data_IF_767624663416
#
_entry.id   IF_767624663416
#
_cell.length_a   1.000
_cell.length_b   1.000
_cell.length_c   1.000
_cell.angle_alpha   90.00
_cell.angle_beta   90.00
_cell.angle_gamma   90.00
#
_symmetry.space_group_name_H-M   'P 1'
#
loop_
_entity.id
_entity.type
_entity.pdbx_description
1 polymer ?
#
# COMPACT_ATOMS: atom_id res chain seq x y z
N UNK A 1 19.28 -1.45 -13.65
CA UNK A 1 19.70 -2.11 -12.55
C UNK A 1 19.30 -3.36 -11.70
N UNK A 2 19.83 -4.32 -11.43
CA UNK A 2 19.47 -5.42 -10.81
C UNK A 2 18.58 -5.61 -9.84
N UNK A 3 17.30 -6.23 -9.89
CA UNK A 3 16.42 -6.22 -8.96
C UNK A 3 15.85 -7.16 -7.61
N UNK A 4 16.15 -7.26 -6.70
CA UNK A 4 15.59 -8.32 -5.79
C UNK A 4 14.45 -8.01 -4.79
N UNK A 5 13.55 -9.22 -4.80
CA UNK A 5 12.62 -9.37 -4.39
C UNK A 5 13.01 -9.67 -2.27
N UNK A 6 12.16 -8.95 -1.93
CA UNK A 6 12.42 -8.89 -0.32
C UNK A 6 11.45 -10.88 0.21
N UNK A 7 12.01 -11.51 0.51
CA UNK A 7 10.80 -12.57 0.67
C UNK A 7 9.72 -12.53 2.17
N UNK A 8 8.58 -13.11 1.91
CA UNK A 8 7.49 -12.64 2.90
C UNK A 8 7.41 -14.00 3.83
N UNK A 9 6.57 -14.29 4.94
CA UNK A 9 6.59 -14.87 5.80
C UNK A 9 5.48 -15.76 5.02
N UNK A 10 4.62 -16.33 6.20
CA UNK A 10 3.36 -17.41 5.46
C UNK A 10 2.32 -16.88 5.95
N UNK A 11 2.33 -15.25 6.61
CA UNK A 11 1.09 -14.77 6.51
C UNK A 11 1.56 -13.34 5.25
N UNK A 12 2.17 -13.38 4.90
CA UNK A 12 2.87 -12.33 3.76
C UNK A 12 3.07 -11.25 4.49
N UNK A 13 4.08 -11.38 5.82
CA UNK A 13 4.30 -9.67 6.03
C UNK A 13 6.35 -10.31 5.75
N UNK A 14 6.78 -8.81 5.24
CA UNK A 14 7.81 -9.10 4.76
C UNK A 14 9.11 -9.62 5.63
N UNK A 15 9.97 -10.29 5.60
CA UNK A 15 11.18 -10.76 6.11
C UNK A 15 12.07 -9.90 6.45
N UNK A 16 11.89 -9.10 7.35
CA UNK A 16 13.20 -7.94 8.17
C UNK A 16 14.64 -8.53 7.82
N UNK A 17 15.21 -9.50 8.16
CA UNK A 17 16.63 -10.13 8.51
C UNK A 17 16.48 -10.88 6.73
N UNK A 18 15.89 -10.83 5.82
CA UNK A 18 15.86 -11.14 4.86
C UNK A 18 16.23 -10.22 4.09
N UNK A 19 15.81 -8.50 4.32
CA UNK A 19 15.88 -7.17 3.97
C UNK A 19 17.29 -7.04 4.21
N UNK A 20 17.84 -7.09 5.22
CA UNK A 20 19.09 -6.66 5.95
C UNK A 20 19.90 -7.20 4.83
N UNK A 21 19.80 -9.10 4.85
CA UNK A 21 21.31 -9.90 4.01
C UNK A 21 21.25 -9.00 2.71
N UNK A 22 20.13 -8.66 2.37
CA UNK A 22 19.95 -8.02 0.77
C UNK A 22 20.47 -7.05 0.45
N UNK A 23 20.49 -6.28 1.95
CA UNK A 23 21.63 -4.95 1.57
C UNK A 23 22.90 -4.67 1.97
N UNK A 24 23.28 -6.08 2.47
CA UNK A 24 25.08 -6.16 3.37
C UNK A 24 25.97 -6.48 2.17
N UNK A 25 25.34 -6.79 1.09
CA UNK A 25 26.45 -7.11 -0.33
C UNK A 25 25.88 -6.07 -1.35
N UNK A 26 25.46 -5.17 -1.37
CA UNK A 26 24.81 -4.33 -2.83
C UNK A 26 25.79 -2.65 -2.33
N UNK A 27 26.89 -2.86 -3.54
CA UNK A 27 27.28 -1.56 -3.78
C UNK A 27 26.53 -0.05 -4.71
N UNK A 28 26.87 0.42 -3.77
CA UNK A 28 26.04 1.86 -4.48
C UNK A 28 24.78 2.36 -4.43
N UNK A 29 24.14 3.27 -5.29
CA UNK A 29 22.52 3.59 -4.63
C UNK A 29 21.39 2.42 -4.80
N UNK A 30 21.00 1.97 -3.86
CA UNK A 30 19.88 1.00 -3.13
C UNK A 30 18.58 2.09 -3.42
N UNK A 31 17.82 1.49 -3.91
CA UNK A 31 16.48 1.63 -3.23
C UNK A 31 15.58 0.85 -2.88
N UNK A 32 15.34 0.88 -1.58
CA UNK A 32 13.92 0.12 -1.24
C UNK A 32 12.22 0.34 -1.41
N UNK A 33 11.83 -0.30 -2.09
CA UNK A 33 10.00 0.21 -2.22
C UNK A 33 9.55 -1.35 -1.30
N UNK A 34 9.09 -0.54 -0.16
CA UNK A 34 7.89 -1.80 0.05
C UNK A 34 6.65 -1.25 0.07
N UNK A 35 5.25 -1.85 -0.02
CA UNK A 35 3.88 -1.60 0.00
C UNK A 35 3.64 -1.45 1.30
N UNK A 36 2.88 -0.40 2.02
CA UNK A 36 2.17 -0.44 3.44
C UNK A 36 1.47 -1.35 3.54
N UNK A 37 0.14 -1.51 2.66
CA UNK A 37 -0.59 -2.68 2.93
C UNK A 37 -0.89 -3.40 1.41
N UNK A 38 -0.58 -4.58 1.53
CA UNK A 38 -1.32 -5.34 0.27
C UNK A 38 -2.19 -5.09 -0.15
N UNK A 39 -2.87 -5.51 -1.51
CA UNK A 39 -3.90 -5.47 -2.57
C UNK A 39 -4.67 -6.03 -1.84
N UNK A 40 -4.53 -7.17 -2.26
CA UNK A 40 -5.37 -8.38 -2.08
C UNK A 40 -5.57 -9.53 -0.69
N UNK A 41 -4.72 -8.83 0.40
CA UNK A 41 -4.96 -9.48 1.97
C UNK A 41 -5.09 -8.72 2.69
N UNK A 42 -4.84 -7.18 2.48
CA UNK A 42 -4.93 -6.59 3.31
C UNK A 42 -3.88 -5.85 4.23
N UNK A 43 -2.84 -6.93 4.26
CA UNK A 43 -1.71 -7.03 4.92
C UNK A 43 -0.88 -6.14 5.66
N UNK A 44 -0.95 -5.57 6.47
CA UNK A 44 0.01 -4.45 6.84
C UNK A 44 1.53 -4.86 6.79
N UNK A 45 2.46 -3.76 6.44
CA UNK A 45 3.83 -4.07 6.53
C UNK A 45 4.67 -3.36 7.58
N UNK A 46 5.41 -3.60 8.17
CA UNK A 46 6.41 -3.34 9.40
C UNK A 46 7.16 -1.90 8.44
N UNK A 47 6.56 -0.63 8.16
CA UNK A 47 7.07 0.31 7.11
C UNK A 47 8.08 0.89 8.25
N UNK A 48 7.81 0.89 9.00
CA UNK A 48 9.14 2.27 10.29
C UNK A 48 10.26 1.05 10.41
N UNK A 49 9.75 0.17 10.87
CA UNK A 49 11.49 -1.29 10.76
C UNK A 49 12.08 -1.13 9.79
N UNK A 50 11.25 -1.34 8.61
CA UNK A 50 11.97 -1.72 6.86
C UNK A 50 12.84 -0.78 6.78
N UNK A 51 12.16 1.00 7.00
CA UNK A 51 12.83 1.87 6.54
C UNK A 51 13.99 2.33 7.63
N UNK A 52 14.14 1.69 8.24
CA UNK A 52 15.01 1.88 9.78
C UNK A 52 16.48 1.19 9.00
N UNK A 53 16.09 -0.08 8.52
CA UNK A 53 17.06 -1.01 8.27
C UNK A 53 17.31 -0.59 6.64
N UNK A 54 16.45 -0.19 6.04
CA UNK A 54 17.28 0.47 4.93
C UNK A 54 18.34 1.85 4.60
N UNK A 55 18.14 2.51 5.64
CA UNK A 55 18.35 3.90 6.01
C UNK A 55 19.93 3.69 6.43
N UNK A 56 19.82 2.37 7.69
CA UNK A 56 21.22 1.63 8.40
C UNK A 56 22.00 1.61 7.10
N UNK A 57 21.76 0.81 5.85
CA UNK A 57 22.46 0.55 4.85
C UNK A 57 22.79 1.66 4.13
N UNK A 58 22.49 3.08 4.37
CA UNK A 58 22.15 4.33 3.49
C UNK A 58 21.61 4.06 2.29
N UNK A 59 20.58 3.21 1.84
CA UNK A 59 19.66 2.83 1.05
C UNK A 59 18.49 3.58 0.91
N UNK A 60 17.81 4.78 -0.77
CA UNK A 60 16.77 5.45 -0.31
C UNK A 60 15.60 4.47 0.13
N UNK A 61 14.24 5.18 1.05
CA UNK A 61 13.31 3.71 1.11
C UNK A 61 11.80 4.88 0.84
N UNK A 62 11.23 3.71 -0.08
CA UNK A 62 9.89 4.58 -0.85
C UNK A 62 8.55 3.30 -0.37
N UNK A 63 7.73 3.74 0.63
CA UNK A 63 6.54 3.58 0.64
C UNK A 63 5.62 3.56 -0.02
N UNK A 64 4.99 2.15 -0.74
CA UNK A 64 3.93 2.77 -1.56
C UNK A 64 2.53 2.85 -0.67
N UNK A 65 2.22 3.38 -0.44
CA UNK A 65 0.82 3.60 0.19
C UNK A 65 -0.45 3.79 -0.04
N UNK A 66 -0.33 3.59 -1.40
CA UNK A 66 -1.47 3.58 -2.12
C UNK A 66 -3.06 2.52 -1.53
N UNK A 67 -2.84 1.55 -0.76
CA UNK A 67 -4.03 0.70 -0.13
C UNK A 67 -3.65 0.66 1.52
N UNK A 68 -3.03 1.59 1.66
CA UNK A 68 -3.03 1.95 3.18
C UNK A 68 -3.97 3.53 3.64
N UNK A 69 -3.79 3.88 2.59
CA UNK A 69 -3.92 6.22 2.89
C UNK A 69 -5.62 5.43 3.40
N UNK A 70 -6.17 6.78 3.90
CA UNK A 70 -7.87 6.38 4.22
C UNK A 70 -7.98 5.20 4.80
N UNK A 71 -7.31 4.41 5.43
CA UNK A 71 -7.83 3.04 5.62
C UNK A 71 -7.00 2.96 7.45
N UNK A 72 -5.29 3.88 7.28
CA UNK A 72 -4.65 3.37 8.39
C UNK A 72 -4.18 4.80 8.60
N UNK A 73 -4.22 5.73 9.92
CA UNK A 73 -3.36 6.57 10.15
C UNK A 73 -2.19 6.51 9.57
N UNK A 74 -1.48 7.61 8.48
CA UNK A 74 -0.37 7.27 8.14
C UNK A 74 0.34 8.68 8.10
N UNK A 75 1.46 8.50 8.82
CA UNK A 75 2.48 9.79 8.87
C UNK A 75 3.81 9.60 7.74
N UNK A 76 4.26 10.56 7.15
CA UNK A 76 5.61 10.18 6.36
C UNK A 76 6.88 9.86 7.23
N UNK A 77 7.04 10.95 8.11
CA UNK A 77 7.80 11.84 8.92
C UNK A 77 7.98 10.03 10.17
N UNK A 78 6.55 9.57 10.73
CA UNK A 78 6.89 8.84 11.43
C UNK A 78 6.93 7.23 11.20
N UNK A 79 6.78 7.00 10.09
CA UNK A 79 7.26 5.73 8.78
C UNK A 79 8.67 5.99 8.28
N UNK A 80 8.88 7.19 8.71
CA UNK A 80 10.17 7.07 8.32
C UNK A 80 10.77 7.21 6.62
N UNK A 81 9.64 7.15 5.87
CA UNK A 81 10.00 6.98 4.55
C UNK A 81 10.69 8.30 3.76
N UNK A 82 11.45 8.10 2.63
CA UNK A 82 12.46 9.04 2.24
C UNK A 82 11.26 9.61 0.82
N UNK A 83 9.81 8.93 0.39
CA UNK A 83 9.31 8.89 -0.20
C UNK A 83 7.79 8.17 -0.15
N UNK A 84 6.39 8.51 -0.62
CA UNK A 84 5.36 7.96 -0.52
C UNK A 84 4.82 7.95 -1.69
N UNK A 85 3.86 6.88 -2.05
CA UNK A 85 3.44 6.94 -3.51
C UNK A 85 1.64 6.53 -2.71
N UNK A 86 1.12 7.91 -3.69
CA UNK A 86 -0.52 7.89 -3.09
C UNK A 86 -1.71 7.78 -4.22
N UNK A 87 -2.62 7.61 -4.64
CA UNK A 87 -3.52 7.53 -5.60
C UNK A 87 -4.91 7.93 -5.50
N UNK A 88 -5.57 8.57 -6.27
CA UNK A 88 -6.85 9.42 -5.47
C UNK A 88 -7.70 8.66 -5.50
N UNK A 89 -8.33 7.94 -6.50
CA UNK A 89 -9.00 6.30 -6.98
C UNK A 89 -9.65 5.52 -5.68
N UNK A 90 -8.02 5.32 -5.16
CA UNK A 90 -8.45 4.61 -3.87
C UNK A 90 -8.54 4.85 -2.49
N UNK A 91 -9.01 6.84 -2.63
CA UNK A 91 -9.50 7.34 -1.61
C UNK A 91 -10.91 7.66 -2.35
N UNK A 92 -11.41 6.91 -3.08
CA UNK A 92 -12.62 7.61 -3.33
C UNK A 92 -12.14 9.08 -4.19
N UNK A 93 -11.54 9.01 -4.81
CA UNK A 93 -11.07 10.45 -5.46
C UNK A 93 -10.90 10.12 -7.01
N UNK A 94 -11.04 11.06 -7.90
CA UNK A 94 -10.97 10.82 -9.28
C UNK A 94 -9.58 9.68 -10.01
N UNK A 95 -9.93 9.21 -10.74
CA UNK A 95 -9.51 7.98 -11.56
C UNK A 95 -7.96 9.50 -12.61
N UNK A 96 -6.81 8.94 -12.62
CA UNK A 96 -6.16 9.23 -13.11
C UNK A 96 -4.93 10.29 -12.95
N UNK A 97 -5.12 10.31 -11.46
CA UNK A 97 -4.44 11.56 -10.87
C UNK A 97 -3.77 10.35 -9.36
N UNK A 98 -2.56 10.82 -9.00
CA UNK A 98 -1.83 10.09 -7.93
C UNK A 98 -0.73 11.08 -7.01
N UNK A 99 -0.01 10.76 -6.23
CA UNK A 99 0.49 12.18 -5.83
C UNK A 99 1.67 11.51 -5.58
N UNK A 100 3.35 11.56 -5.34
CA UNK A 100 4.18 11.22 -4.72
C UNK A 100 4.85 12.48 -3.94
N UNK A 101 5.23 11.89 -2.44
CA UNK A 101 5.29 12.86 -1.68
C UNK A 101 6.78 12.46 -0.60
N UNK A 102 7.53 13.53 -0.99
CA UNK A 102 8.91 13.54 -0.66
C UNK A 102 8.91 13.99 1.17
N UNK A 103 10.14 13.11 1.74
CA UNK A 103 10.60 13.30 2.98
C UNK A 103 12.11 14.58 2.82
N UNK A 104 12.41 15.59 3.47
CA UNK A 104 13.56 16.51 3.60
C UNK A 104 14.02 16.55 1.61
N UNK A 105 15.35 16.74 1.61
CA UNK A 105 16.18 17.02 0.18
C UNK A 105 16.83 15.71 -0.85
N UNK A 106 16.33 14.28 -0.69
CA UNK A 106 16.37 13.43 -1.05
C UNK A 106 15.46 13.36 -2.34
N UNK A 107 15.56 14.18 -3.12
CA UNK A 107 14.19 14.02 -4.44
C UNK A 107 15.20 13.06 -5.66
N UNK A 108 14.29 12.53 -6.11
CA UNK A 108 14.91 11.46 -7.51
C UNK A 108 15.31 13.04 -8.41
N UNK A 109 15.84 12.78 -9.28
CA UNK A 109 15.82 13.57 -10.94
C UNK A 109 13.91 13.92 -11.01
N UNK A 110 13.92 14.49 -12.12
CA UNK A 110 12.42 14.27 -12.71
C UNK A 110 12.48 13.79 -14.00
N UNK A 111 11.51 12.51 -14.61
CA UNK A 111 11.69 11.48 -15.26
C UNK A 111 11.01 12.24 -16.27
N UNK A 112 10.01 13.19 -16.69
CA UNK A 112 8.98 13.90 -17.83
C UNK A 112 9.68 14.90 -17.71
N UNK A 113 10.93 15.82 -18.75
CA UNK A 113 11.38 16.80 -18.85
C UNK A 113 10.52 17.61 -20.28
N UNK A 114 10.86 18.62 -19.37
CA UNK A 114 10.38 19.85 -20.85
C UNK A 114 9.45 21.01 -19.95
N UNK A 115 8.78 21.14 -19.51
CA UNK A 115 8.23 22.99 -18.83
C UNK A 115 8.21 22.44 -17.71
N UNK A 116 7.84 23.74 -16.80
CA UNK A 116 8.37 23.77 -15.60
C UNK A 116 7.05 23.64 -14.42
N UNK A 117 5.87 22.83 -14.72
CA UNK A 117 5.10 22.29 -14.00
C UNK A 117 5.64 21.37 -12.98
N UNK A 118 4.91 21.52 -12.35
CA UNK A 118 5.42 20.63 -10.40
C UNK A 118 6.54 21.13 -10.48
N UNK A 119 6.84 22.28 -10.50
CA UNK A 119 7.70 23.47 -10.36
C UNK A 119 9.29 22.79 -10.44
N UNK A 120 9.11 22.07 -12.13
CA UNK A 120 9.87 21.18 -12.86
C UNK A 120 9.82 19.77 -12.60
N UNK A 121 9.25 18.78 -11.18
CA UNK A 121 9.10 17.92 -11.33
C UNK A 121 9.02 17.00 -12.21
N UNK A 122 7.80 17.13 -12.73
CA UNK A 122 7.09 16.91 -13.98
C UNK A 122 6.69 17.87 -15.14
N UNK A 123 7.07 17.59 -16.37
CA UNK A 123 6.56 18.44 -17.32
C UNK A 123 5.20 17.64 -17.85
N UNK A 124 4.29 18.59 -18.59
CA UNK A 124 2.94 18.78 -19.26
C UNK A 124 1.77 19.57 -17.82
N UNK A 125 1.04 19.72 -18.69
CA UNK A 125 -0.02 20.53 -17.91
C UNK A 125 -0.71 19.47 -16.72
N UNK A 126 -1.08 20.32 -15.88
CA UNK A 126 -1.38 19.46 -14.59
C UNK A 126 -3.30 19.19 -14.76
N UNK A 127 -3.50 17.12 -14.45
CA UNK A 127 -4.92 17.95 -14.24
C UNK A 127 -5.41 18.49 -13.20
N UNK A 128 -5.88 19.79 -13.07
CA UNK A 128 -6.31 20.25 -12.19
C UNK A 128 -7.51 20.43 -11.72
N UNK A 129 -8.43 19.53 -12.48
CA UNK A 129 -10.20 18.85 -11.79
C UNK A 129 -9.15 17.70 -11.51
N UNK A 130 -8.55 16.85 -11.55
CA UNK A 130 -8.30 15.45 -10.68
C UNK A 130 -7.54 15.64 -9.72
N UNK A 131 -6.66 16.90 -9.53
CA UNK A 131 -5.76 17.17 -8.20
C UNK A 131 -6.70 17.85 -7.53
N UNK A 132 -7.87 18.52 -7.46
CA UNK A 132 -8.40 19.34 -6.76
C UNK A 132 -9.51 18.14 -6.35
N UNK A 133 -10.00 17.26 -6.48
CA UNK A 133 -11.06 16.04 -6.53
C UNK A 133 -10.08 15.42 -5.22
N UNK A 134 -8.09 15.13 -5.63
CA UNK A 134 -8.37 14.23 -4.82
C UNK A 134 -7.51 14.76 -3.54
N UNK A 135 -7.54 16.16 -3.27
CA UNK A 135 -7.01 17.11 -2.01
C UNK A 135 -8.71 16.62 -1.49
N UNK A 136 -9.82 17.15 -1.74
CA UNK A 136 -11.01 17.00 -1.39
C UNK A 136 -11.34 14.96 -1.34
N UNK A 137 -11.22 14.22 -1.53
CA UNK A 137 -11.20 12.89 -1.18
C UNK A 137 -10.03 12.72 -0.31
N UNK A 138 -8.72 13.16 -0.07
CA UNK A 138 -7.64 12.96 1.09
C UNK A 138 -8.71 13.64 2.74
N UNK A 139 -8.63 14.63 2.43
CA UNK A 139 -9.38 15.20 3.37
C UNK A 139 -10.77 14.34 4.32
N UNK A 140 -11.62 13.60 3.27
CA UNK A 140 -12.87 13.28 3.58
C UNK A 140 -12.02 11.96 4.24
N UNK A 141 -11.01 10.79 3.36
CA UNK A 141 -10.76 9.80 4.11
C UNK A 141 -9.87 10.07 5.17
N UNK A 142 -9.26 11.36 5.62
CA UNK A 142 -8.99 11.50 7.26
C UNK A 142 -10.08 11.56 8.27
N UNK A 143 -10.96 12.23 7.76
CA UNK A 143 -12.56 12.32 8.44
C UNK A 143 -12.71 10.93 8.44
N UNK A 144 -12.71 10.20 7.73
CA UNK A 144 -13.64 8.78 7.86
C UNK A 144 -12.39 7.73 8.35
N UNK A 145 -11.48 7.81 9.07
CA UNK A 145 -10.63 7.07 9.53
C UNK A 145 -11.25 6.35 11.08
N UNK A 146 -11.94 7.49 11.80
CA UNK A 146 -12.62 7.06 12.82
C UNK A 146 -14.17 5.63 12.98
N UNK A 147 -14.11 5.60 11.04
CA UNK A 147 -15.54 4.47 11.00
C UNK A 147 -14.34 2.74 11.18
N UNK A 148 -13.01 2.68 10.40
CA UNK A 148 -12.47 1.65 10.74
C UNK A 148 -12.74 0.47 11.83
N UNK A 149 -13.06 0.62 13.16
CA UNK A 149 -13.45 -0.55 13.96
C UNK A 149 -14.94 -0.72 13.19
N UNK A 150 -15.86 0.33 13.04
CA UNK A 150 -17.14 -0.69 12.45
C UNK A 150 -16.91 -1.48 11.42
N UNK A 151 -15.89 -1.46 10.76
CA UNK A 151 -15.57 -1.51 9.12
C UNK A 151 -15.32 -3.16 9.38
N UNK A 152 -13.90 -3.15 10.42
CA UNK A 152 -12.91 -4.19 10.64
C UNK A 152 -14.33 -5.25 11.36
N UNK A 153 -15.60 -4.88 12.16
CA UNK A 153 -16.11 -5.77 12.76
C UNK A 153 -17.02 -6.31 11.27
N UNK A 154 -17.07 -5.35 10.57
CA UNK A 154 -18.14 -6.10 9.25
C UNK A 154 -17.02 -7.19 8.75
N UNK A 155 -16.05 -7.20 8.23
CA UNK A 155 -14.82 -7.79 7.72
C UNK A 155 -14.80 -9.52 8.63
N UNK A 156 -14.95 -9.06 10.12
CA UNK A 156 -14.69 -9.98 10.88
C UNK A 156 -15.72 -10.66 10.67
N UNK A 157 -17.51 -10.27 10.76
CA UNK A 157 -18.35 -11.16 10.88
C UNK A 157 -18.21 -12.06 9.15
N UNK A 158 -18.51 -11.23 7.85
CA UNK A 158 -18.23 -11.96 6.86
C UNK A 158 -17.16 -12.96 7.11
N UNK A 159 -16.10 -12.93 7.17
CA UNK A 159 -14.77 -13.64 7.42
C UNK A 159 -15.40 -15.37 8.15
N UNK A 160 -16.10 -14.81 9.33
CA UNK A 160 -16.60 -15.96 10.64
C UNK A 160 -17.62 -16.79 9.53
N UNK A 161 -18.54 -16.14 8.74
CA UNK A 161 -20.02 -16.73 8.25
C UNK A 161 -19.19 -17.60 7.36
N UNK A 162 -18.26 -16.43 6.11
CA UNK A 162 -18.00 -17.67 5.70
C UNK A 162 -17.18 -19.05 5.90
N UNK A 163 -16.04 -19.04 6.89
CA UNK A 163 -15.74 -19.81 7.02
C UNK A 163 -16.51 -21.06 7.87
N UNK A 164 -17.85 -20.74 8.39
CA UNK A 164 -18.75 -22.05 8.98
C UNK A 164 -19.36 -22.65 8.03
N UNK A 165 -19.70 -21.21 6.78
CA UNK A 165 -20.68 -21.98 5.48
C UNK A 165 -19.58 -23.10 4.46
N UNK A 166 -18.57 -22.59 4.51
CA UNK A 166 -17.88 -23.69 3.54
C UNK A 166 -16.67 -24.43 3.91
N UNK A 167 -16.48 -25.77 3.95
CA UNK A 167 -15.82 -26.60 4.64
C UNK A 167 -14.23 -26.18 3.69
N UNK A 168 -13.47 -25.95 4.84
CA UNK A 168 -11.81 -26.20 4.20
C UNK A 168 -11.78 -24.69 3.60
N UNK A 169 -12.35 -23.64 3.51
CA UNK A 169 -12.16 -22.34 3.57
C UNK A 169 -11.30 -21.91 4.39
N UNK A 170 -10.47 -20.91 3.80
CA UNK A 170 -9.68 -20.18 4.43
C UNK A 170 -9.24 -18.65 4.73
N UNK A 171 -8.97 -18.06 5.44
CA UNK A 171 -8.88 -16.21 5.17
C UNK A 171 -7.24 -16.21 4.78
N UNK A 172 -6.53 -15.25 4.13
CA UNK A 172 -5.22 -15.58 4.13
C UNK A 172 -4.61 -14.15 4.14
N UNK A 173 -3.74 -14.21 5.39
CA UNK A 173 -3.28 -13.08 5.85
C UNK A 173 -3.79 -12.82 7.11
N UNK A 174 -4.75 -14.46 7.74
CA UNK A 174 -5.46 -13.78 9.17
C UNK A 174 -5.12 -13.36 10.08
N UNK A 175 -3.23 -13.92 10.29
CA UNK A 175 -3.00 -13.97 11.65
C UNK A 175 -2.13 -12.72 11.87
N UNK A 176 -2.21 -12.02 10.48
CA UNK A 176 -1.57 -10.52 10.21
C UNK A 176 -2.02 -9.61 10.91
N UNK A 177 -1.28 -8.39 11.16
CA UNK A 177 -2.41 -6.95 11.31
C UNK A 177 -3.12 -7.00 10.03
N UNK A 178 -4.18 -6.20 9.38
CA UNK A 178 -4.56 -5.93 8.24
C UNK A 178 -5.24 -4.71 7.89
N UNK A 179 -5.57 -4.13 7.16
CA UNK A 179 -6.57 -3.08 6.92
C UNK A 179 -7.81 -3.10 7.06
N UNK A 180 -9.06 -3.06 7.14
CA UNK A 180 -10.01 -2.82 7.74
C UNK A 180 -11.21 -3.67 6.81
N UNK A 181 -10.55 -3.18 5.31
CA UNK A 181 -11.44 -3.31 4.50
C UNK A 181 -11.36 -3.96 3.85
N UNK A 182 -10.24 -4.83 3.91
CA UNK A 182 -9.96 -5.96 2.71
C UNK A 182 -10.21 -7.11 3.60
N UNK A 183 -10.55 -8.58 3.12
CA UNK A 183 -10.91 -9.65 2.83
C UNK A 183 -10.20 -10.72 1.88
N UNK A 184 -9.18 -11.45 1.79
CA UNK A 184 -8.92 -12.37 0.77
C UNK A 184 -8.94 -13.93 1.33
N UNK A 185 -10.32 -14.38 0.66
CA UNK A 185 -11.14 -15.89 1.01
C UNK A 185 -10.44 -16.68 0.26
N UNK A 186 -9.92 -17.74 0.32
CA UNK A 186 -9.53 -18.97 -0.27
C UNK A 186 -10.64 -20.47 0.01
N UNK A 187 -11.54 -20.44 -1.13
CA UNK A 187 -12.33 -21.34 -1.32
C UNK A 187 -11.93 -22.92 -1.99
N UNK A 188 -11.41 -24.19 -1.87
CA UNK A 188 -11.04 -25.11 -2.17
C UNK A 188 -12.06 -25.45 -3.20
N UNK A 189 -11.35 -25.97 -4.75
CA UNK A 189 -12.46 -26.48 -5.44
C UNK A 189 -13.31 -25.66 -6.22
N UNK A 190 -13.42 -24.23 -5.93
CA UNK A 190 -14.03 -23.56 -6.75
C UNK A 190 -13.46 -22.23 -7.11
N UNK A 191 -13.23 -22.08 -8.01
CA UNK A 191 -12.69 -21.38 -9.63
C UNK A 191 -13.14 -19.95 -8.84
N UNK A 192 -11.73 -18.53 -9.07
CA UNK A 192 -12.48 -17.40 -8.75
C UNK A 192 -13.15 -16.73 -9.76
N UNK A 193 -12.98 -16.96 -10.76
CA UNK A 193 -14.47 -16.25 -11.86
C UNK A 193 -15.31 -16.99 -11.64
N UNK A 194 -15.96 -18.37 -10.86
CA UNK A 194 -16.78 -18.79 -10.98
C UNK A 194 -17.54 -18.31 -9.41
N UNK A 195 -16.67 -17.43 -8.81
CA UNK A 195 -17.75 -16.86 -7.31
C UNK A 195 -17.45 -15.30 -7.82
N UNK A 196 -16.85 -14.79 -8.70
CA UNK A 196 -17.21 -13.38 -8.84
C UNK A 196 -18.51 -13.19 -9.77
N UNK A 197 -18.64 -14.46 -10.96
CA UNK A 197 -19.81 -14.02 -11.38
C UNK A 197 -21.07 -14.60 -10.84
N UNK A 198 -20.81 -15.30 -9.45
CA UNK A 198 -22.16 -15.92 -8.20
C UNK A 198 -22.30 -14.27 -7.56
N UNK A 199 -21.40 -14.09 -7.14
CA UNK A 199 -21.53 -12.38 -6.57
C UNK A 199 -21.94 -10.88 -7.62
N UNK A 200 -21.91 -11.08 -8.61
CA UNK A 200 -22.38 -10.15 -9.27
C UNK A 200 -23.63 -10.33 -9.90
N UNK A 201 -24.15 -11.73 -9.88
CA UNK A 201 -25.76 -12.20 -10.07
C UNK A 201 -26.61 -12.01 -8.98
N UNK A 202 -25.75 -11.96 -7.68
CA UNK A 202 -27.07 -11.90 -6.26
C UNK A 202 -27.26 -10.35 -6.34
#
# INVERSE_FOLDING_TARGET
>A
GDGAAIPVDAHGVVDLEALARLLADVDGPVVVSVMAANNETGVLQPIAEAARIAHEAGAFFHCDAVQAAGRIDLDIDGLGADAMTLSAHKLGGPQGVGCLVFRGDRIPAPMLKGGTQEKGWRAGTENLPGIVGFGVAAEEAVADLGRTPALAAMRDRLEREALAAVPGAAVLGADAPRVATTSCLAMPGVASETQVIALDLA
#
